data_IF_668770224171
#
_entry.id   IF_668770224171
#
_cell.length_a   1.000
_cell.length_b   1.000
_cell.length_c   1.000
_cell.angle_alpha   90.00
_cell.angle_beta   90.00
_cell.angle_gamma   90.00
#
_symmetry.space_group_name_H-M   'P 1'
#
loop_
_entity.id
_entity.type
_entity.pdbx_description
1 polymer ?
#
# COMPACT_ATOMS: atom_id res chain seq x y z
N UNK A 1 -14.79 0.94 -11.80
CA UNK A 1 -14.45 -0.73 -10.89
C UNK A 1 -13.57 -0.40 -10.01
N UNK A 2 -14.32 -0.96 -8.31
CA UNK A 2 -14.02 -1.19 -7.16
C UNK A 2 -12.54 -2.19 -7.29
N UNK A 3 -11.16 -1.51 -7.20
CA UNK A 3 -9.89 -1.70 -7.26
C UNK A 3 -9.78 -1.76 -5.37
N UNK A 4 -9.33 -2.96 -4.57
CA UNK A 4 -8.33 -2.58 -3.55
C UNK A 4 -6.59 -2.58 -4.14
N UNK A 5 -6.28 -1.26 -3.40
CA UNK A 5 -4.38 -1.24 -3.38
C UNK A 5 -4.06 -2.36 -3.03
N UNK A 6 -3.19 -2.93 -3.28
CA UNK A 6 -2.63 -3.98 -2.55
C UNK A 6 -0.94 -3.52 -2.17
N UNK A 7 -0.16 -3.29 -3.35
CA UNK A 7 1.28 -2.25 -2.95
C UNK A 7 1.10 -1.12 -3.98
N UNK A 8 2.31 -0.04 -3.72
CA UNK A 8 2.84 0.79 -4.06
C UNK A 8 4.45 0.79 -4.43
N UNK A 9 4.90 0.99 -5.98
CA UNK A 9 5.49 0.52 -6.90
C UNK A 9 6.13 1.99 -7.07
N UNK A 10 7.12 2.60 -6.97
CA UNK A 10 8.01 3.63 -7.98
C UNK A 10 8.86 2.92 -8.26
N UNK A 11 9.40 3.23 -9.58
CA UNK A 11 10.21 2.92 -10.57
C UNK A 11 11.04 3.56 -11.08
N UNK A 12 12.01 4.28 -10.54
CA UNK A 12 12.77 4.48 -11.35
C UNK A 12 14.27 4.63 -11.75
N UNK A 13 14.11 5.72 -12.94
CA UNK A 13 15.84 5.16 -12.82
C UNK A 13 16.29 5.86 -14.46
N UNK A 14 17.34 6.12 -14.91
CA UNK A 14 18.05 6.83 -15.98
C UNK A 14 17.48 5.30 -17.15
N UNK A 15 16.83 5.93 -17.98
CA UNK A 15 16.67 5.10 -19.38
C UNK A 15 18.24 4.80 -20.36
N UNK A 16 18.10 3.17 -20.28
CA UNK A 16 19.60 3.17 -21.08
C UNK A 16 19.66 3.56 -22.01
N UNK A 17 18.01 3.27 -23.18
CA UNK A 17 18.03 4.28 -24.78
C UNK A 17 17.96 5.73 -24.61
N UNK A 18 17.41 6.37 -24.18
CA UNK A 18 17.56 7.73 -24.18
C UNK A 18 18.23 8.90 -23.36
N UNK A 19 19.25 8.20 -22.22
CA UNK A 19 19.62 9.11 -21.14
C UNK A 19 18.64 10.05 -19.85
N UNK A 20 17.28 9.82 -20.11
CA UNK A 20 16.71 10.33 -19.10
C UNK A 20 15.70 9.41 -18.23
N UNK A 21 15.55 10.51 -16.89
CA UNK A 21 15.16 9.85 -15.84
C UNK A 21 13.49 9.64 -16.28
N UNK A 22 13.08 8.58 -16.00
CA UNK A 22 11.70 8.02 -16.18
C UNK A 22 11.61 8.01 -14.42
N UNK A 23 10.43 8.00 -13.88
CA UNK A 23 9.93 7.75 -12.62
C UNK A 23 7.82 7.11 -13.32
N UNK A 24 7.94 5.76 -13.11
CA UNK A 24 7.00 4.81 -13.20
C UNK A 24 6.37 4.62 -12.05
N UNK A 25 5.38 5.32 -11.64
CA UNK A 25 4.70 5.42 -10.39
C UNK A 25 3.29 4.37 -10.86
N UNK A 26 3.47 3.26 -10.53
CA UNK A 26 2.47 1.69 -10.78
C UNK A 26 2.28 1.26 -9.25
N UNK A 27 0.63 1.02 -9.69
CA UNK A 27 0.08 -0.06 -8.47
C UNK A 27 -0.24 -1.19 -8.67
N UNK A 28 -0.18 -2.32 -7.59
CA UNK A 28 -0.93 -3.36 -7.73
C UNK A 28 -2.09 -3.71 -7.05
N UNK A 29 -3.18 -3.69 -7.95
CA UNK A 29 -4.47 -4.25 -7.04
C UNK A 29 -5.12 -5.16 -7.53
N UNK A 30 -6.24 -5.31 -6.58
CA UNK A 30 -6.48 -6.83 -6.42
C UNK A 30 -8.44 -6.35 -7.03
N UNK A 31 -9.55 -7.01 -7.13
CA UNK A 31 -10.18 -6.88 -7.15
C UNK A 31 -10.89 -8.56 -7.23
N UNK A 32 -12.48 -8.88 -6.69
CA UNK A 32 -12.93 -9.96 -6.03
C UNK A 32 -14.33 -9.98 -7.20
N UNK A 33 -14.44 -9.09 -8.26
CA UNK A 33 -15.83 -9.48 -9.13
C UNK A 33 -15.64 -10.08 -10.67
N UNK A 34 -15.93 -11.36 -10.54
CA UNK A 34 -15.71 -12.28 -11.24
C UNK A 34 -16.41 -12.21 -12.53
N UNK A 35 -17.51 -11.12 -12.81
CA UNK A 35 -18.30 -10.85 -13.61
C UNK A 35 -17.27 -9.62 -14.68
N UNK A 36 -16.32 -8.72 -14.04
CA UNK A 36 -15.65 -8.01 -14.60
C UNK A 36 -14.08 -8.96 -14.61
N UNK A 37 -13.74 -9.10 -13.94
CA UNK A 37 -12.89 -10.50 -14.68
C UNK A 37 -13.71 -11.41 -16.18
N UNK A 38 -14.37 -11.73 -16.35
CA UNK A 38 -14.68 -12.00 -17.31
C UNK A 38 -15.43 -11.42 -18.68
N UNK A 39 -15.43 -10.33 -18.24
CA UNK A 39 -15.55 -8.82 -19.00
C UNK A 39 -13.80 -8.44 -19.57
N UNK A 40 -12.49 -8.54 -18.52
CA UNK A 40 -11.76 -8.47 -19.29
C UNK A 40 -11.18 -9.10 -20.32
N UNK A 41 -11.24 -10.68 -19.55
CA UNK A 41 -11.19 -11.47 -20.32
C UNK A 41 -11.35 -11.61 -22.07
N UNK A 42 -12.67 -11.29 -22.33
CA UNK A 42 -13.37 -11.29 -23.21
C UNK A 42 -13.15 -10.51 -24.13
N UNK A 43 -12.88 -9.05 -23.41
CA UNK A 43 -12.02 -7.96 -24.41
C UNK A 43 -10.61 -8.11 -24.58
N UNK A 44 -9.97 -8.55 -23.83
CA UNK A 44 -8.41 -8.64 -24.18
C UNK A 44 -8.62 -9.97 -25.43
N UNK A 45 -9.20 -10.89 -25.40
CA UNK A 45 -8.77 -12.03 -26.54
C UNK A 45 -9.85 -11.47 -27.97
N UNK A 46 -10.35 -10.35 -27.58
CA UNK A 46 -11.36 -9.74 -29.37
C UNK A 46 -9.55 -9.26 -29.39
N UNK A 47 -8.93 -9.14 -28.64
CA UNK A 47 -7.88 -8.05 -29.61
C UNK A 47 -6.80 -9.01 -29.56
N UNK A 48 -7.13 -10.33 -29.90
CA UNK A 48 -6.08 -11.25 -30.14
C UNK A 48 -5.28 -11.85 -29.30
N UNK A 49 -5.16 -11.19 -27.75
CA UNK A 49 -4.40 -11.69 -26.75
C UNK A 49 -4.83 -13.11 -26.50
N UNK A 50 -3.77 -14.36 -25.99
CA UNK A 50 -3.89 -15.28 -25.59
C UNK A 50 -4.32 -15.49 -24.31
N UNK A 51 -4.75 -16.39 -23.64
CA UNK A 51 -5.13 -17.08 -22.75
C UNK A 51 -4.02 -16.87 -21.86
N UNK A 52 -2.38 -17.23 -22.00
CA UNK A 52 -1.21 -17.26 -21.38
C UNK A 52 -0.81 -16.04 -20.71
N UNK A 53 -1.17 -15.36 -21.82
CA UNK A 53 -0.64 -13.89 -21.61
C UNK A 53 -1.74 -13.10 -20.82
N UNK A 54 -2.86 -13.11 -20.87
CA UNK A 54 -4.27 -12.91 -19.68
C UNK A 54 -3.72 -13.22 -18.19
N UNK A 55 -3.47 -14.27 -17.85
CA UNK A 55 -3.24 -14.49 -16.94
C UNK A 55 -2.12 -14.48 -15.91
N UNK A 56 -0.85 -14.41 -16.95
CA UNK A 56 0.59 -13.47 -16.33
C UNK A 56 0.10 -12.08 -15.74
N UNK A 57 -1.06 -11.27 -16.97
CA UNK A 57 -1.07 -9.95 -16.89
C UNK A 57 -2.24 -9.96 -15.42
N UNK A 58 -3.08 -11.14 -15.40
CA UNK A 58 -4.09 -10.43 -14.28
C UNK A 58 -4.66 -12.14 -13.68
N UNK A 59 -3.50 -12.29 -12.68
CA UNK A 59 -3.46 -13.72 -12.09
C UNK A 59 -4.48 -14.35 -11.21
N UNK A 60 -5.35 -14.83 -11.34
CA UNK A 60 -6.39 -15.10 -10.47
C UNK A 60 -5.43 -16.11 -8.98
N UNK A 61 -6.32 -15.34 -7.73
CA UNK A 61 -6.25 -16.26 -6.95
C UNK A 61 -7.13 -16.18 -5.89
N UNK A 62 -7.47 -17.61 -5.46
CA UNK A 62 -8.07 -18.05 -4.66
C UNK A 62 -7.66 -18.45 -2.91
N UNK A 63 -8.10 -17.58 -2.24
CA UNK A 63 -8.21 -17.80 -1.20
C UNK A 63 -9.01 -18.14 -0.36
N UNK A 64 -9.55 -19.10 1.26
CA UNK A 64 -10.97 -19.10 1.66
C UNK A 64 -11.89 -18.91 0.75
N UNK A 65 -12.02 -19.76 -0.27
CA UNK A 65 -12.88 -19.61 -1.51
C UNK A 65 -13.53 -18.59 -2.12
N UNK A 66 -12.89 -17.21 -1.62
CA UNK A 66 -12.89 -15.89 -2.65
C UNK A 66 -11.81 -15.97 -3.62
N UNK A 67 -12.24 -15.98 -4.80
CA UNK A 67 -11.41 -15.65 -6.11
C UNK A 67 -11.27 -14.07 -5.97
N UNK A 68 -10.05 -13.78 -5.90
CA UNK A 68 -9.24 -12.46 -6.20
C UNK A 68 -7.95 -12.44 -7.43
N UNK A 69 -8.85 -11.08 -8.31
CA UNK A 69 -8.27 -11.07 -9.76
C UNK A 69 -7.03 -9.82 -9.22
N UNK A 70 -5.41 -10.31 -9.36
CA UNK A 70 -4.20 -8.74 -9.14
C UNK A 70 -3.76 -8.54 -10.35
N UNK A 71 -3.53 -7.41 -10.68
CA UNK A 71 -2.66 -6.57 -11.89
C UNK A 71 -2.09 -5.71 -11.89
N UNK A 72 -1.20 -5.23 -12.28
CA UNK A 72 -0.70 -3.99 -12.29
C UNK A 72 -1.24 -2.34 -13.17
N UNK A 73 -1.70 -1.55 -12.00
CA UNK A 73 -2.41 -0.31 -12.92
C UNK A 73 -1.52 0.99 -12.86
N UNK A 74 -1.35 1.20 -13.74
CA UNK A 74 -0.22 2.52 -14.06
C UNK A 74 -1.32 4.00 -14.10
N UNK A 75 -0.85 4.66 -13.23
CA UNK A 75 -1.57 6.02 -12.31
C UNK A 75 -0.99 6.89 -13.32
N UNK A 76 -1.11 8.27 -13.19
CA UNK A 76 -0.13 9.62 -12.82
C UNK A 76 0.16 9.45 -11.36
N UNK A 77 0.80 10.97 -10.96
CA UNK A 77 1.61 11.00 -9.89
C UNK A 77 0.66 11.59 -8.98
N UNK A 78 -0.20 12.25 -9.47
CA UNK A 78 -1.55 13.18 -8.63
C UNK A 78 -2.66 12.17 -7.86
N UNK A 79 -2.93 11.12 -8.48
CA UNK A 79 -3.47 9.61 -8.19
C UNK A 79 -2.97 8.80 -7.40
N UNK A 80 -1.39 8.56 -7.82
CA UNK A 80 -0.22 8.15 -6.94
C UNK A 80 -0.01 9.07 -5.44
N UNK A 81 -0.37 9.73 -5.12
CA UNK A 81 0.25 10.72 -4.57
C UNK A 81 -1.26 10.92 -3.15
N UNK A 82 -2.46 10.66 -3.98
CA UNK A 82 -3.88 11.47 -3.22
C UNK A 82 -3.87 9.92 -2.50
N UNK A 83 -3.85 8.83 -2.87
CA UNK A 83 -4.14 7.65 -2.52
C UNK A 83 -3.67 6.66 -2.15
N UNK A 84 -4.13 5.91 -0.31
CA UNK A 84 -2.74 5.24 0.23
C UNK A 84 -2.67 4.04 -0.03
N UNK A 85 -1.60 3.52 -0.05
CA UNK A 85 -1.95 1.56 0.39
C UNK A 85 -3.13 1.03 1.12
N UNK A 86 -3.62 -0.23 0.50
CA UNK A 86 -5.09 -0.69 1.25
C UNK A 86 -6.04 0.19 1.14
N UNK A 87 -6.08 1.18 0.46
CA UNK A 87 -7.51 1.71 -0.06
C UNK A 87 -7.92 1.12 -1.16
N UNK A 88 -9.44 1.76 -1.22
CA UNK A 88 -10.56 1.03 -2.28
C UNK A 88 -10.47 2.42 -3.42
N UNK A 89 -10.27 2.09 -4.56
CA UNK A 89 -10.25 3.00 -5.85
C UNK A 89 -11.48 2.67 -6.80
N UNK A 90 -12.20 3.58 -6.55
CA UNK A 90 -13.33 3.45 -7.52
C UNK A 90 -12.96 4.25 -8.97
N UNK A 91 -12.15 3.38 -10.13
CA UNK A 91 -11.93 4.19 -11.14
C UNK A 91 -12.33 3.59 -12.61
N UNK A 92 -12.26 4.08 -14.09
CA UNK A 92 -12.21 3.63 -14.98
C UNK A 92 -10.83 2.98 -15.46
N UNK A 93 -10.93 1.77 -16.07
CA UNK A 93 -9.32 1.10 -16.04
C UNK A 93 -9.43 0.74 -17.82
N UNK A 94 -8.71 1.24 -18.79
CA UNK A 94 -8.30 1.02 -20.02
C UNK A 94 -6.66 0.09 -20.45
N UNK A 95 -7.16 -1.20 -20.29
CA UNK A 95 -6.56 -2.11 -21.45
C UNK A 95 -6.02 -1.67 -22.53
N UNK A 96 -4.53 -1.12 -22.65
CA UNK A 96 -3.79 -1.11 -23.54
C UNK A 96 -3.08 -2.13 -24.07
N UNK A 97 -3.00 -2.46 -25.06
CA UNK A 97 -1.79 -3.04 -25.99
C UNK A 97 -0.66 -3.06 -26.36
N UNK A 98 0.26 -3.53 -26.20
CA UNK A 98 1.53 -3.11 -26.88
C UNK A 98 1.56 -3.75 -28.13
N UNK A 99 2.72 -3.59 -29.11
CA UNK A 99 2.84 -4.39 -30.42
C UNK A 99 3.69 -6.02 -30.08
N UNK A 100 4.22 -5.75 -28.88
CA UNK A 100 4.89 -7.15 -28.40
C UNK A 100 3.67 -7.57 -27.73
N UNK A 101 2.54 -7.52 -27.63
CA UNK A 101 1.75 -8.43 -27.07
C UNK A 101 1.85 -7.87 -25.09
N UNK A 102 2.65 -7.09 -25.01
CA UNK A 102 2.34 -6.78 -23.32
C UNK A 102 0.91 -5.98 -22.86
N UNK A 103 0.18 -6.41 -21.78
CA UNK A 103 -0.83 -5.93 -21.41
C UNK A 103 -0.79 -4.73 -20.39
N UNK A 104 -0.66 -3.48 -20.90
CA UNK A 104 -0.70 -2.68 -19.89
C UNK A 104 -2.53 -1.75 -19.05
N UNK A 105 -2.56 -1.84 -17.95
CA UNK A 105 -3.26 -1.34 -17.44
C UNK A 105 -3.06 0.09 -17.13
N UNK A 106 -4.40 1.05 -16.97
CA UNK A 106 -3.89 2.71 -16.92
C UNK A 106 -5.19 3.18 -16.98
N UNK A 107 -5.60 4.24 -15.95
CA UNK A 107 -6.67 5.03 -15.50
C UNK A 107 -6.63 5.91 -16.74
N UNK A 108 -7.76 6.43 -17.71
CA UNK A 108 -7.46 7.19 -19.05
C UNK A 108 -7.70 8.59 -18.33
N UNK A 109 -7.23 9.48 -18.77
CA UNK A 109 -7.03 10.96 -18.52
C UNK A 109 -7.74 11.63 -19.84
N UNK A 110 -9.16 12.09 -19.06
CA UNK A 110 -10.26 12.67 -20.06
C UNK A 110 -9.99 14.28 -19.51
N UNK A 111 -10.39 15.20 -20.16
CA UNK A 111 -10.02 16.44 -19.84
C UNK A 111 -8.96 16.75 -18.77
N UNK A 112 -8.41 16.85 -18.99
CA UNK A 112 -6.77 16.63 -17.88
C UNK A 112 -7.36 16.23 -16.28
N UNK A 113 -8.40 15.17 -16.40
CA UNK A 113 -8.63 14.89 -14.98
C UNK A 113 -8.65 12.98 -15.33
N UNK A 114 -8.08 12.55 -14.40
CA UNK A 114 -7.98 10.85 -14.08
C UNK A 114 -9.26 10.75 -14.05
N UNK A 115 -9.92 9.35 -14.36
CA UNK A 115 -11.29 9.36 -14.12
C UNK A 115 -11.50 8.07 -13.07
N UNK A 116 -11.65 9.03 -11.65
CA UNK A 116 -11.37 8.34 -10.21
C UNK A 116 -12.33 8.54 -10.00
N UNK A 117 -13.73 7.70 -9.95
CA UNK A 117 -14.85 7.95 -9.72
C UNK A 117 -15.51 8.28 -8.08
N UNK A 118 -14.54 7.59 -6.79
CA UNK A 118 -14.42 7.63 -5.69
C UNK A 118 -13.22 6.44 -5.11
N UNK A 119 -12.80 7.21 -4.07
CA UNK A 119 -11.49 7.06 -3.41
C UNK A 119 -12.18 6.29 -1.46
N UNK A 120 -12.18 5.44 -1.27
CA UNK A 120 -12.33 5.68 -0.04
C UNK A 120 -10.91 4.59 0.73
N UNK A 121 -10.45 5.67 1.54
CA UNK A 121 -8.98 5.96 2.06
C UNK A 121 -9.13 4.07 3.50
N UNK A 122 -7.82 3.63 2.87
CA UNK A 122 -7.93 2.31 4.21
C UNK A 122 -8.93 2.82 5.84
N UNK A 123 -9.66 1.99 5.80
CA UNK A 123 -10.03 3.00 7.41
C UNK A 123 -8.49 2.28 8.00
N UNK A 124 -7.88 3.28 9.24
CA UNK A 124 -6.54 3.52 9.91
C UNK A 124 -6.46 2.48 10.39
N UNK A 125 -5.52 1.87 10.16
CA UNK A 125 -4.62 0.08 10.43
C UNK A 125 -4.69 0.29 11.76
N UNK A 126 -5.15 -0.95 12.58
CA UNK A 126 -5.24 -0.87 13.81
C UNK A 126 -3.97 -0.78 14.03
N UNK A 127 -3.80 0.47 15.25
CA UNK A 127 -2.51 0.08 16.05
C UNK A 127 -2.51 -1.17 16.32
N UNK A 128 -1.69 -2.11 16.06
CA UNK A 128 -1.93 -3.44 16.10
C UNK A 128 -1.48 -4.43 15.57
N UNK A 129 -0.04 -4.34 15.25
CA UNK A 129 1.13 -5.30 14.39
C UNK A 129 2.27 -4.71 15.03
N UNK A 130 2.09 -3.87 15.80
CA UNK A 130 3.56 -3.62 16.61
C UNK A 130 3.04 -3.48 18.39
N UNK A 131 2.47 -4.46 18.92
CA UNK A 131 2.78 -4.39 20.42
C UNK A 131 4.27 -4.41 20.87
N UNK A 132 4.66 -3.16 20.61
CA UNK A 132 6.08 -3.46 21.46
C UNK A 132 5.93 -2.12 22.61
N UNK A 133 6.29 -2.14 23.56
CA UNK A 133 6.94 -2.73 24.66
C UNK A 133 5.34 -2.51 25.77
N UNK A 134 5.20 -3.57 26.77
CA UNK A 134 4.76 -3.03 28.37
C UNK A 134 5.12 -1.99 28.34
N UNK A 135 4.77 -0.97 28.70
CA UNK A 135 5.16 0.42 29.45
C UNK A 135 5.31 -0.10 30.73
N UNK A 136 6.43 -0.37 31.28
CA UNK A 136 6.84 -0.30 33.05
C UNK A 136 6.17 1.12 33.40
N UNK A 137 5.17 1.10 34.02
CA UNK A 137 4.22 2.67 34.54
C UNK A 137 5.25 2.57 36.00
N UNK A 138 5.76 3.56 35.32
CA UNK A 138 6.18 4.72 36.56
C UNK A 138 6.05 4.87 37.88
N UNK A 139 5.47 3.89 39.20
CA UNK A 139 5.06 4.37 39.65
C UNK A 139 5.47 5.52 40.92
N UNK A 140 4.86 6.64 40.86
CA UNK A 140 5.22 8.22 41.18
C UNK A 140 3.87 8.20 42.21
N UNK A 141 4.39 8.03 43.67
CA UNK A 141 3.96 8.95 44.93
C UNK A 141 3.79 8.17 46.23
N UNK A 142 4.84 8.52 46.39
CA UNK A 142 4.20 9.55 47.81
C UNK A 142 5.57 9.82 48.93
N UNK A 143 6.10 11.18 48.58
CA UNK A 143 7.03 11.69 49.88
C UNK A 143 5.49 11.67 51.16
N UNK A 144 5.98 11.64 52.57
CA UNK A 144 5.68 12.34 53.51
C UNK A 144 7.26 12.63 54.84
N UNK A 145 6.89 13.60 54.65
CA UNK A 145 7.07 14.82 55.99
C UNK A 145 8.40 14.18 56.88
N UNK A 146 8.84 14.87 57.13
CA UNK A 146 9.73 14.85 58.64
C UNK A 146 9.44 14.83 60.25
N UNK A 147 10.56 13.42 61.31
CA UNK A 147 10.56 13.65 61.82
C UNK A 147 12.17 13.64 62.04
N UNK A 148 12.27 14.34 63.31
CA UNK A 148 13.90 14.93 63.64
C UNK A 148 14.38 13.81 64.85
N UNK A 149 14.98 13.14 64.93
CA UNK A 149 16.11 12.35 66.52
C UNK A 149 17.25 12.60 65.80
N UNK A 150 17.63 13.71 66.77
CA UNK A 150 18.85 13.62 66.90
C UNK A 150 19.40 11.91 67.70
N UNK A 151 20.67 11.78 67.43
CA UNK A 151 21.31 11.36 68.49
C UNK A 151 23.06 10.99 68.19
N UNK A 152 23.79 11.50 69.25
CA UNK A 152 25.21 11.84 69.39
C UNK A 152 26.19 10.40 68.81
N UNK A 153 27.11 10.55 68.37
CA UNK A 153 28.33 9.88 68.78
C UNK A 153 29.37 10.40 67.52
N UNK A 154 30.38 10.60 67.67
CA UNK A 154 31.69 10.78 66.38
C UNK A 154 32.65 8.98 66.47
N UNK A 155 33.68 9.50 66.08
CA UNK A 155 34.52 8.23 65.74
C UNK A 155 34.51 7.29 64.36
N UNK A 156 34.88 7.32 63.32
CA UNK A 156 36.06 6.81 63.44
C UNK A 156 37.11 6.96 61.93
N UNK A 157 38.24 7.47 61.89
CA UNK A 157 39.06 7.88 61.08
C UNK A 157 38.89 6.74 59.79
N UNK A 158 39.33 7.07 58.35
CA UNK A 158 40.55 6.27 57.74
C UNK A 158 40.52 6.89 56.26
N UNK A 159 41.95 7.10 56.04
CA UNK A 159 42.29 8.16 55.22
C UNK A 159 42.76 7.58 53.05
N UNK A 160 43.16 8.61 52.81
CA UNK A 160 43.52 8.39 51.61
C UNK A 160 42.45 7.47 50.08
#
# INVERSE_FOLDING_TARGET
>A
MKLRILKQTIKEGISKRTGNEYKIASRFVSFEDTEIYQKIVSHLKSKGIDDEQIEKFCRPNEYEGKVSYAFGLNCSNYTFEKVDQFGILDAAVIFNISDNGFISARIPIKNRREQVNSYEPPADMVEGWTSEPEIVEKEKKQDPFFDAKFDDNPEDDLPF
#
